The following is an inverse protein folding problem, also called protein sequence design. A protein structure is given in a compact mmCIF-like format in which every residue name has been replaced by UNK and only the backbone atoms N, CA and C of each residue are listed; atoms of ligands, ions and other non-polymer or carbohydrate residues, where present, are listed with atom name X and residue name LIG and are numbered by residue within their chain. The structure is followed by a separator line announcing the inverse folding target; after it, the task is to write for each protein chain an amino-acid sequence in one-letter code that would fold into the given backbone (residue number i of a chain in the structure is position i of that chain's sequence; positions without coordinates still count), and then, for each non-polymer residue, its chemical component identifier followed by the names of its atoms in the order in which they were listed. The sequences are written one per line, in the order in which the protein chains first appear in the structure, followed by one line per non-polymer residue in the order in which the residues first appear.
data_IF_699950493710
#
_entry.id   IF_699950493710
#
_cell.length_a   1.000
_cell.length_b   1.000
_cell.length_c   1.000
_cell.angle_alpha   90.00
_cell.angle_beta   90.00
_cell.angle_gamma   90.00
#
_symmetry.space_group_name_H-M   'P 1'
#
loop_
_entity.id
_entity.type
_entity.pdbx_description
1 polymer ?
#
# COMPACT_ATOMS: atom_id res chain seq x y z
N UNK A 1 8.84 5.00 18.60
CA UNK A 1 7.75 4.86 17.37
C UNK A 1 6.86 3.53 17.63
N UNK A 2 5.54 3.92 17.35
CA UNK A 2 4.75 2.20 17.59
C UNK A 2 4.38 2.03 16.18
N UNK A 3 4.18 1.41 16.24
CA UNK A 3 3.74 0.57 14.63
C UNK A 3 2.33 -0.02 14.86
N UNK A 4 1.27 -0.15 14.32
CA UNK A 4 -0.37 -0.02 14.47
C UNK A 4 -0.79 -0.98 13.24
N UNK A 5 -0.83 -2.50 13.57
CA UNK A 5 -1.54 -2.88 11.54
C UNK A 5 -3.40 -2.88 11.85
N UNK A 6 -3.48 -2.55 11.08
CA UNK A 6 -5.09 -1.51 10.52
C UNK A 6 -5.47 -2.51 9.59
N UNK A 7 -4.76 -3.44 8.57
CA UNK A 7 -5.22 -4.72 7.70
C UNK A 7 -3.77 -5.47 7.71
N UNK A 8 -4.65 -7.41 8.55
CA UNK A 8 -3.87 -7.83 7.95
C UNK A 8 -4.61 -9.39 7.73
N UNK A 9 -4.08 -10.32 6.38
CA UNK A 9 -5.27 -11.26 6.32
C UNK A 9 -5.64 -12.52 7.43
N UNK A 10 -5.29 -12.33 8.66
CA UNK A 10 -5.41 -13.02 9.55
C UNK A 10 -6.33 -12.46 10.96
N UNK A 11 -7.08 -13.04 11.45
CA UNK A 11 -8.03 -12.37 12.45
C UNK A 11 -7.53 -12.70 13.48
N UNK A 12 -7.40 -11.16 14.36
CA UNK A 12 -7.07 -11.44 15.66
C UNK A 12 -8.39 -12.14 16.64
N UNK A 13 -8.25 -13.07 17.17
CA UNK A 13 -9.07 -13.45 18.13
C UNK A 13 -9.67 -12.44 19.25
N UNK A 14 -8.22 -11.81 20.22
CA UNK A 14 -8.82 -10.84 20.85
C UNK A 14 -9.36 -9.65 20.87
N UNK A 15 -9.58 -9.30 19.26
CA UNK A 15 -10.23 -8.54 18.54
C UNK A 15 -11.39 -8.75 17.66
N UNK A 16 -12.60 -9.08 17.41
CA UNK A 16 -13.41 -9.99 16.42
C UNK A 16 -14.19 -8.85 16.41
N UNK A 17 -14.13 -7.19 16.85
CA UNK A 17 -14.76 -6.29 16.07
C UNK A 17 -13.69 -5.88 15.06
N UNK A 18 -12.32 -5.95 14.46
CA UNK A 18 -11.71 -5.67 13.52
C UNK A 18 -12.16 -6.52 12.22
N UNK A 19 -12.26 -5.46 11.54
CA UNK A 19 -12.65 -6.49 9.93
C UNK A 19 -11.14 -7.05 9.59
N UNK A 20 -11.41 -7.61 8.46
CA UNK A 20 -10.03 -8.67 7.82
C UNK A 20 -10.43 -8.34 6.45
N UNK A 21 -9.40 -8.50 6.18
CA UNK A 21 -9.12 -8.11 4.44
C UNK A 21 -7.69 -8.82 4.04
N UNK A 22 -8.03 -9.89 2.76
CA UNK A 22 -6.73 -9.84 2.24
C UNK A 22 -5.91 -8.58 2.13
N UNK A 23 -4.05 -8.66 2.23
CA UNK A 23 -3.66 -7.43 2.46
C UNK A 23 -2.62 -6.82 3.37
N UNK A 24 -2.51 -6.07 3.83
CA UNK A 24 -1.67 -5.41 4.41
C UNK A 24 -1.81 -3.87 4.40
N UNK A 25 -2.17 -3.25 5.66
CA UNK A 25 -1.88 -1.24 6.32
C UNK A 25 -1.34 -1.16 7.56
N UNK A 26 -0.01 -0.45 7.60
CA UNK A 26 0.18 -0.07 9.16
C UNK A 26 0.66 1.15 9.01
N UNK A 27 0.04 1.63 10.41
CA UNK A 27 0.12 2.79 10.97
C UNK A 27 1.41 3.21 11.57
N UNK A 28 2.16 3.91 11.09
CA UNK A 28 3.96 4.01 11.99
C UNK A 28 3.45 5.67 12.19
N UNK A 29 3.46 6.04 13.90
CA UNK A 29 3.52 7.26 14.32
C UNK A 29 5.11 7.13 15.13
N UNK A 30 5.77 8.00 15.01
CA UNK A 30 7.04 8.82 15.29
C UNK A 30 6.68 9.80 16.20
N UNK A 31 7.80 10.36 17.04
CA UNK A 31 7.53 11.94 17.57
C UNK A 31 6.97 12.68 16.70
N UNK A 32 7.71 12.49 15.73
CA UNK A 32 7.38 13.96 14.11
C UNK A 32 6.63 13.45 13.27
N UNK A 33 6.58 12.54 12.89
CA UNK A 33 5.62 11.89 12.13
C UNK A 33 4.63 10.64 11.82
N UNK A 34 3.80 11.01 11.19
CA UNK A 34 2.33 9.88 11.15
C UNK A 34 2.13 9.23 9.58
N UNK A 35 2.56 7.70 9.84
CA UNK A 35 2.77 7.53 8.17
C UNK A 35 2.21 6.19 7.63
N UNK A 36 1.44 6.24 7.00
CA UNK A 36 0.48 4.74 6.71
C UNK A 36 1.36 4.20 5.30
N UNK A 37 1.90 2.72 5.67
CA UNK A 37 2.55 2.30 4.67
C UNK A 37 0.95 1.09 4.44
N UNK A 38 1.02 1.21 3.31
CA UNK A 38 -0.07 -0.17 2.43
C UNK A 38 -1.45 0.64 2.81
N UNK A 39 -2.56 -0.18 2.28
CA UNK A 39 -3.66 0.78 2.47
C UNK A 39 -4.81 -0.41 1.76
N UNK A 40 -4.39 -1.78 2.11
CA UNK A 40 -5.10 -2.78 1.83
C UNK A 40 -5.55 -2.61 0.35
N UNK A 41 -6.75 -4.10 -0.03
CA UNK A 41 -7.71 -3.68 -1.11
C UNK A 41 -9.06 -2.43 -1.14
N UNK A 42 -8.54 -1.98 -0.29
CA UNK A 42 -10.43 -1.34 0.05
C UNK A 42 -10.27 -0.57 1.30
N UNK A 43 -11.67 -0.04 1.64
CA UNK A 43 -11.57 0.56 2.98
C UNK A 43 -11.50 -0.06 4.04
N UNK A 44 -11.23 -1.13 4.33
CA UNK A 44 -11.08 -1.22 5.64
C UNK A 44 -10.11 -0.88 6.73
N UNK A 45 -9.03 -0.20 6.64
CA UNK A 45 -8.17 0.47 6.78
C UNK A 45 -9.05 1.49 8.04
N UNK A 46 -9.51 2.37 7.27
CA UNK A 46 -10.38 3.32 7.48
C UNK A 46 -11.43 2.74 8.11
N UNK A 47 -12.29 1.88 8.23
CA UNK A 47 -12.95 0.83 9.22
C UNK A 47 -12.23 0.58 10.64
N UNK A 48 -11.14 -0.05 10.58
CA UNK A 48 -10.40 -0.22 11.64
C UNK A 48 -9.57 0.78 12.56
N UNK A 49 -8.97 1.95 11.59
CA UNK A 49 -8.24 3.43 12.61
C UNK A 49 -9.12 3.69 13.49
N UNK A 50 -10.14 4.01 13.64
CA UNK A 50 -11.24 4.45 14.80
C UNK A 50 -11.04 3.28 16.33
N UNK A 51 -10.86 1.98 15.93
CA UNK A 51 -10.77 1.18 16.91
C UNK A 51 -9.61 0.91 17.37
N UNK A 52 -8.46 1.55 16.81
CA UNK A 52 -7.22 1.43 16.85
C UNK A 52 -6.75 2.98 17.38
N UNK A 53 -7.74 3.54 17.74
CA UNK A 53 -7.24 5.01 18.04
C UNK A 53 -6.12 5.74 16.88
N UNK A 54 -6.26 5.45 16.10
CA UNK A 54 -5.90 5.89 14.49
C UNK A 54 -6.85 7.19 13.90
N UNK A 55 -6.64 8.17 13.77
CA UNK A 55 -7.03 9.54 13.09
C UNK A 55 -6.58 9.40 11.19
N UNK A 56 -7.37 8.94 10.27
CA UNK A 56 -6.41 9.31 8.88
C UNK A 56 -6.36 10.59 8.50
N UNK A 57 -7.31 11.18 9.23
CA UNK A 57 -7.11 12.74 8.36
C UNK A 57 -5.42 13.45 9.09
N UNK A 58 -5.35 12.55 10.14
CA UNK A 58 -3.97 13.18 10.73
C UNK A 58 -2.78 12.62 10.20
N UNK A 59 -2.45 12.01 9.12
CA UNK A 59 -1.62 11.33 8.57
C UNK A 59 -1.06 12.19 8.11
N UNK A 60 0.73 12.05 7.76
CA UNK A 60 1.22 13.38 6.86
C UNK A 60 1.81 12.95 5.59
N UNK A 61 1.85 11.68 5.59
CA UNK A 61 1.86 10.77 4.32
C UNK A 61 1.87 9.29 4.12
N UNK A 62 1.75 9.15 3.22
CA UNK A 62 1.48 7.41 2.83
C UNK A 62 2.23 6.63 1.95
N UNK A 63 2.70 6.00 1.88
CA UNK A 63 3.84 4.64 1.13
C UNK A 63 2.99 3.42 0.50
N UNK A 64 3.28 3.35 -0.81
CA UNK A 64 2.72 2.24 -1.21
C UNK A 64 4.22 1.04 -1.53
N UNK A 65 3.80 0.09 -1.52
CA UNK A 65 5.51 -1.03 -1.56
C UNK A 65 5.45 -1.34 -2.49
N UNK A 66 4.36 -2.08 -3.51
CA UNK A 66 4.11 -1.94 -4.65
C UNK A 66 2.92 -2.51 -4.73
N UNK A 67 2.34 -2.83 -6.40
CA UNK A 67 1.36 -1.98 -7.16
C UNK A 67 0.30 -3.51 -7.04
N UNK A 68 0.04 -4.33 -6.06
CA UNK A 68 -0.56 -5.40 -6.29
C UNK A 68 -1.87 -4.34 -5.78
N UNK A 69 -3.35 -4.93 -6.33
CA UNK A 69 -4.64 -4.21 -5.60
C UNK A 69 -4.96 -4.40 -3.98
N UNK A 70 -4.62 -5.67 -3.53
CA UNK A 70 -4.63 -6.02 -2.11
C UNK A 70 -3.00 -5.32 -1.37
N UNK A 71 -2.46 -4.09 -1.94
CA UNK A 71 -1.87 -3.39 -0.94
C UNK A 71 -1.97 -1.90 -1.30
N UNK A 72 -2.34 -1.16 -2.68
CA UNK A 72 -2.63 -0.11 -3.15
C UNK A 72 -3.92 0.70 -3.35
N UNK A 73 -5.09 -0.76 -2.94
CA UNK A 73 -6.36 0.14 -3.48
C UNK A 73 -7.23 0.66 -2.64
N UNK A 74 -6.98 0.72 -1.48
CA UNK A 74 -7.25 1.20 -0.23
C UNK A 74 -7.01 2.83 -0.60
N UNK A 75 -6.19 3.37 -1.54
CA UNK A 75 -5.62 4.65 -1.50
C UNK A 75 -6.47 5.39 -1.90
N UNK A 76 -7.32 4.80 -2.71
CA UNK A 76 -8.58 5.52 -2.82
C UNK A 76 -9.66 6.42 -2.36
N UNK A 77 -9.63 5.74 -0.76
CA UNK A 77 -10.44 5.78 0.13
C UNK A 77 -9.48 6.76 0.86
N UNK A 78 -8.09 6.60 1.57
CA UNK A 78 -7.54 7.07 1.87
C UNK A 78 -7.13 8.60 1.51
N UNK A 79 -6.99 8.94 0.08
CA UNK A 79 -7.41 10.34 -0.39
C UNK A 79 -8.53 10.87 -0.34
N UNK A 80 -9.86 10.33 -0.27
CA UNK A 80 -11.07 10.66 0.49
C UNK A 80 -11.29 11.17 1.77
N UNK A 81 -10.68 10.69 2.61
CA UNK A 81 -10.18 10.62 3.84
C UNK A 81 -9.38 11.57 4.85
N UNK A 82 -8.43 11.66 3.83
CA UNK A 82 -7.32 12.57 4.17
C UNK A 82 -6.84 13.71 2.86
N UNK A 83 -7.00 14.83 3.04
CA UNK A 83 -6.96 16.25 1.98
C UNK A 83 -5.59 16.04 1.64
N UNK A 84 -4.97 16.02 2.95
CA UNK A 84 -3.25 16.83 2.75
C UNK A 84 -1.75 15.75 2.64
N UNK A 85 -2.07 14.71 2.67
CA UNK A 85 -1.49 13.89 2.50
C UNK A 85 -0.53 13.13 0.94
N UNK A 86 0.84 13.35 0.81
CA UNK A 86 0.56 12.63 -0.40
C UNK A 86 1.36 11.12 -0.13
N UNK A 87 1.04 10.61 -1.06
CA UNK A 87 0.77 9.15 -1.51
C UNK A 87 2.19 8.77 -2.00
N UNK A 88 3.22 8.24 -1.99
CA UNK A 88 4.76 7.79 -2.48
C UNK A 88 4.54 6.26 -3.02
N UNK A 89 5.07 6.17 -4.26
CA UNK A 89 5.16 5.36 -4.58
C UNK A 89 6.78 4.80 -5.64
N UNK A 90 7.07 3.54 -6.14
CA UNK A 90 8.06 3.49 -6.83
C UNK A 90 7.47 3.53 -8.16
N UNK A 91 7.92 4.24 -9.42
CA UNK A 91 7.78 4.46 -10.45
C UNK A 91 7.89 2.80 -11.04
N UNK A 92 6.94 2.60 -12.16
CA UNK A 92 6.64 1.39 -13.23
C UNK A 92 6.50 1.88 -14.27
N UNK A 93 7.26 1.46 -15.27
CA UNK A 93 6.83 1.43 -16.87
C UNK A 93 5.70 0.34 -16.93
N UNK A 94 5.90 -0.87 -16.23
CA UNK A 94 4.71 -1.52 -15.86
C UNK A 94 3.02 -1.07 -15.70
N UNK A 95 2.11 -1.68 -16.62
CA UNK A 95 0.99 -1.14 -17.02
C UNK A 95 0.00 -2.40 -15.93
N UNK A 96 0.17 -3.38 -16.57
CA UNK A 96 -0.72 -4.36 -15.73
C UNK A 96 0.11 -5.43 -14.78
N UNK A 97 -0.36 -6.22 -13.65
CA UNK A 97 0.12 -7.20 -13.05
C UNK A 97 -1.33 -8.34 -12.66
N UNK A 98 -0.39 -9.23 -12.85
CA UNK A 98 -1.42 -10.13 -12.97
C UNK A 98 -0.69 -11.84 -12.42
N UNK A 99 -1.84 -12.37 -11.91
CA UNK A 99 -1.61 -14.04 -11.42
C UNK A 99 -2.23 -15.08 -11.90
N UNK A 100 -1.17 -15.98 -11.95
CA UNK A 100 -1.83 -16.94 -12.61
C UNK A 100 -1.72 -18.21 -12.51
N UNK A 101 -2.25 -19.25 -12.05
CA UNK A 101 -2.19 -20.12 -11.21
C UNK A 101 -3.36 -21.41 -11.35
N UNK A 102 -3.39 -22.38 -11.87
CA UNK A 102 -4.64 -23.68 -11.38
C UNK A 102 -5.57 -23.11 -12.79
N UNK A 103 -4.82 -22.79 -14.22
CA UNK A 103 -5.86 -22.19 -15.24
C UNK A 103 -6.44 -21.01 -15.39
N UNK A 104 -6.45 -20.38 -14.02
CA UNK A 104 -6.52 -18.94 -13.56
C UNK A 104 -6.00 -17.77 -14.33
N UNK A 105 -6.40 -16.81 -14.55
CA UNK A 105 -5.60 -15.01 -14.75
C UNK A 105 -6.15 -14.69 -14.18
N UNK A 106 -5.72 -13.85 -13.23
CA UNK A 106 -6.79 -12.57 -12.59
C UNK A 106 -5.20 -11.18 -12.53
N UNK A 107 -6.06 -10.07 -12.82
CA UNK A 107 -5.91 -8.73 -12.75
C UNK A 107 -5.49 -8.56 -11.52
N UNK A 108 -3.96 -8.29 -10.86
CA UNK A 108 -3.28 -8.20 -9.14
C UNK A 108 -3.13 -6.85 -9.20
N UNK A 109 -3.11 -5.92 -10.37
CA UNK A 109 -2.68 -4.63 -10.43
C UNK A 109 -3.34 -3.59 -9.73
N UNK A 110 -3.09 -2.17 -9.79
CA UNK A 110 -3.34 -1.34 -9.29
C UNK A 110 -4.67 -0.82 -10.06
N UNK A 111 -6.06 -0.44 -9.33
CA UNK A 111 -6.91 0.15 -9.76
C UNK A 111 -6.43 1.55 -10.59
N UNK A 112 -6.52 1.51 -12.23
CA UNK A 112 -6.73 2.72 -12.86
C UNK A 112 -7.09 4.13 -12.46
N UNK A 113 -8.23 4.01 -11.93
CA UNK A 113 -8.80 4.93 -11.19
C UNK A 113 -7.86 6.14 -9.97
N UNK A 114 -6.95 5.43 -9.61
CA UNK A 114 -6.19 5.68 -8.72
C UNK A 114 -5.79 6.64 -9.06
N UNK A 115 -4.91 6.37 -10.16
CA UNK A 115 -3.73 7.01 -11.18
C UNK A 115 -4.51 8.62 -11.73
N UNK A 116 -5.51 8.44 -12.22
CA UNK A 116 -6.50 9.48 -12.69
C UNK A 116 -6.69 10.48 -11.53
N UNK A 117 -6.69 9.97 -10.34
CA UNK A 117 -8.47 10.62 -9.71
C UNK A 117 -7.24 11.31 -8.27
N UNK A 118 -6.07 10.72 -8.34
CA UNK A 118 -5.48 11.10 -6.94
C UNK A 118 -5.37 12.37 -6.77
N UNK A 119 -5.73 13.52 -7.70
CA UNK A 119 -5.51 15.01 -7.27
C UNK A 119 -4.40 14.94 -7.13
N UNK A 120 -3.14 14.81 -8.30
CA UNK A 120 -1.53 15.08 -8.33
C UNK A 120 -0.99 14.81 -7.09
N UNK A 121 -1.35 13.95 -5.77
CA UNK A 121 -1.09 13.70 -4.49
C UNK A 121 -0.38 12.49 -4.62
N UNK A 122 -0.56 11.30 -5.70
CA UNK A 122 0.38 10.27 -6.02
C UNK A 122 1.87 10.64 -6.64
N UNK A 123 3.02 10.36 -5.56
CA UNK A 123 4.12 10.70 -6.06
C UNK A 123 4.83 9.27 -6.52
N UNK A 124 5.63 9.45 -7.28
CA UNK A 124 6.50 8.59 -8.08
C UNK A 124 7.83 8.92 -7.67
N UNK A 125 9.09 7.34 -7.36
CA UNK A 125 9.59 7.99 -6.89
C UNK A 125 10.81 7.04 -8.02
N UNK A 126 11.77 7.23 -8.47
CA UNK A 126 12.49 6.61 -9.86
C UNK A 126 14.06 6.20 -8.76
N UNK A 127 14.19 6.41 -7.74
CA UNK A 127 15.48 6.30 -7.17
C UNK A 127 15.28 6.37 -5.61
N UNK A 128 16.30 6.21 -4.59
CA UNK A 128 16.25 6.43 -3.38
C UNK A 128 15.96 7.64 -2.86
N UNK A 129 15.05 7.56 -2.33
CA UNK A 129 14.55 9.09 -2.45
C UNK A 129 14.39 9.61 -0.35
N UNK A 130 14.78 10.71 -0.11
CA UNK A 130 14.32 10.80 1.16
C UNK A 130 12.83 11.69 0.97
N UNK A 131 11.58 11.19 1.71
CA UNK A 131 10.16 11.48 1.44
C UNK A 131 10.04 12.26 2.52
N UNK A 132 10.37 12.31 3.88
CA UNK A 132 10.58 13.08 5.16
C UNK A 132 11.86 13.36 6.04
N UNK A 133 12.11 13.25 7.04
CA UNK A 133 13.41 14.01 7.66
C UNK A 133 13.30 11.91 8.10
N UNK A 134 14.62 12.18 7.60
CA UNK A 134 15.68 10.56 8.01
C UNK A 134 14.14 9.76 7.61
N UNK A 135 13.39 9.65 6.44
CA UNK A 135 12.48 8.59 5.80
C UNK A 135 13.12 8.13 4.67
N UNK A 136 13.40 7.21 4.01
CA UNK A 136 13.34 6.97 2.69
C UNK A 136 12.85 5.78 2.08
N UNK A 137 12.52 6.54 0.83
CA UNK A 137 12.10 4.48 -0.15
C UNK A 137 13.36 4.38 -0.57
N UNK A 138 13.86 3.21 -0.31
CA UNK A 138 14.63 2.60 -1.16
C UNK A 138 14.04 1.67 -2.24
N UNK A 139 14.69 2.01 -3.47
CA UNK A 139 14.10 1.66 -4.65
C UNK A 139 14.72 0.93 -5.40
N UNK A 140 16.41 0.94 -5.14
CA UNK A 140 17.25 -0.24 -5.49
C UNK A 140 17.94 -1.61 -4.94
N UNK A 141 17.14 -2.32 -4.71
CA UNK A 141 16.89 -3.88 -4.33
C UNK A 141 17.51 -4.68 -5.18
N UNK A 142 18.53 -5.43 -4.92
CA UNK A 142 19.39 -6.15 -5.46
C UNK A 142 18.26 -7.64 -5.44
N UNK A 143 19.06 -8.35 -7.15
CA UNK A 143 18.49 -9.40 -6.66
C UNK A 143 19.40 -11.07 -6.20
N UNK A 144 20.30 -10.18 -5.14
CA UNK A 144 21.62 -11.38 -4.58
C UNK A 144 20.45 -12.26 -4.07
N UNK A 145 18.84 -12.08 -3.66
CA UNK A 145 18.39 -13.37 -3.04
C UNK A 145 17.64 -13.86 -3.77
N UNK A 146 17.03 -15.41 -3.18
CA UNK A 146 16.28 -15.93 -3.82
C UNK A 146 14.85 -15.49 -3.86
N UNK A 147 14.01 -15.19 -4.76
CA UNK A 147 12.33 -14.75 -4.81
C UNK A 147 11.68 -15.40 -4.03
N UNK A 148 10.84 -14.59 -3.23
CA UNK A 148 9.84 -15.86 -2.98
C UNK A 148 8.99 -16.45 -3.28
N UNK A 149 8.69 -18.26 -3.41
CA UNK A 149 8.00 -18.97 -4.28
C UNK A 149 6.82 -18.80 -5.07
N UNK A 150 5.95 -17.68 -4.40
CA UNK A 150 4.71 -17.75 -4.71
C UNK A 150 5.09 -16.16 -6.12
N UNK A 151 6.11 -15.55 -5.90
CA UNK A 151 6.27 -14.87 -7.07
C UNK A 151 6.18 -15.62 -8.69
N UNK A 152 6.42 -17.35 -8.68
CA UNK A 152 6.41 -17.59 -9.85
C UNK A 152 4.94 -18.08 -10.60
N UNK A 153 4.10 -17.20 -9.93
CA UNK A 153 2.46 -17.23 -10.24
C UNK A 153 2.21 -15.50 -10.50
N UNK A 154 3.17 -14.92 -10.58
CA UNK A 154 3.24 -13.58 -10.31
C UNK A 154 4.01 -13.01 -12.20
N UNK A 155 3.31 -12.03 -12.92
CA UNK A 155 3.94 -11.80 -14.38
C UNK A 155 3.11 -9.84 -14.74
N UNK A 156 4.03 -9.68 -15.18
CA UNK A 156 3.94 -8.34 -15.72
C UNK A 156 3.58 -8.46 -17.24
N UNK A 157 2.64 -7.52 -17.70
CA UNK A 157 2.67 -7.40 -18.66
C UNK A 157 3.23 -5.59 -19.54
N UNK A 158 4.16 -5.40 -20.29
CA UNK A 158 4.76 -4.34 -20.73
C UNK A 158 3.60 -4.16 -22.09
N UNK A 159 3.43 -2.67 -21.90
CA UNK A 159 2.84 -2.49 -23.45
C UNK A 159 4.05 -2.64 -24.39
N UNK A 160 4.17 -3.32 -25.26
CA UNK A 160 4.77 -3.44 -27.18
C UNK A 160 3.55 -2.17 -27.53
#
# INVERSE_FOLDING_TARGET
MKITTLVDNNRLDSRPDLAVERGLSLHIKTESLSMLFDMGGGGTFCQNAPLLDVEIKDVDLAVISHRHHDHCNGAIDFVRHNSNANVFLKHSDERSYYFRAYGFKNNVGINPDLLKNSSGRLKFVNKTTEIARNVFIITDICDKYEKPKGNQYLYTKSQH
#
